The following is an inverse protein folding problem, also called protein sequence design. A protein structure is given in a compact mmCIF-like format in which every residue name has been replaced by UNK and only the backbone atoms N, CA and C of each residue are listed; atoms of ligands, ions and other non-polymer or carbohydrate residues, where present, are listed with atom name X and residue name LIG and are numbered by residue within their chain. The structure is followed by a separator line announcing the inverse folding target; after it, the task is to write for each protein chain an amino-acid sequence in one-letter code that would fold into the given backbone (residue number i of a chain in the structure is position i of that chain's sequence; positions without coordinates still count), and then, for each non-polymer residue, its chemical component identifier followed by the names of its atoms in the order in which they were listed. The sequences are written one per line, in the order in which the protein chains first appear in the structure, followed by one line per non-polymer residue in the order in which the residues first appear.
data_IF_006425239255
#
_entry.id   IF_006425239255
#
_cell.length_a   1.000
_cell.length_b   1.000
_cell.length_c   1.000
_cell.angle_alpha   90.00
_cell.angle_beta   90.00
_cell.angle_gamma   90.00
#
_symmetry.space_group_name_H-M   'P 1'
#
loop_
_entity.id
_entity.type
_entity.pdbx_description
1 polymer ?
#
# COMPACT_ATOMS: atom_id res chain seq x y z
N UNK A 1 5.51 56.43 10.40
CA UNK A 1 4.39 55.35 9.43
C UNK A 1 4.95 53.79 9.52
N UNK A 2 6.18 53.46 9.67
CA UNK A 2 6.56 51.95 9.40
C UNK A 2 6.86 51.60 10.37
N UNK A 3 6.73 52.22 11.59
CA UNK A 3 6.94 51.60 12.77
C UNK A 3 5.41 50.62 13.54
N UNK A 4 4.47 50.72 12.62
CA UNK A 4 3.56 50.30 13.19
C UNK A 4 2.77 48.72 11.68
N UNK A 5 3.64 48.53 11.08
CA UNK A 5 3.41 47.73 9.78
C UNK A 5 4.36 46.22 10.38
N UNK A 6 5.55 46.71 10.98
CA UNK A 6 6.72 46.12 11.68
C UNK A 6 5.99 44.60 12.75
N UNK A 7 5.13 45.66 13.29
CA UNK A 7 4.34 44.76 14.89
C UNK A 7 3.30 43.97 13.90
N UNK A 8 2.26 43.97 13.22
CA UNK A 8 1.72 43.52 12.85
C UNK A 8 2.04 41.72 12.00
N UNK A 9 3.54 41.81 11.46
CA UNK A 9 4.16 40.66 11.15
C UNK A 9 4.73 39.90 12.34
N UNK A 10 4.75 40.33 13.36
CA UNK A 10 5.08 39.03 14.27
C UNK A 10 4.33 39.06 15.86
N UNK A 11 3.44 39.01 15.42
CA UNK A 11 2.31 38.60 16.40
C UNK A 11 2.35 36.78 16.66
N UNK A 12 2.96 36.06 17.85
CA UNK A 12 2.74 35.07 17.91
C UNK A 12 1.35 34.40 17.87
N UNK A 13 0.33 35.14 19.03
CA UNK A 13 -1.06 34.66 18.49
C UNK A 13 -1.95 34.61 17.20
N UNK A 14 -1.46 35.25 16.27
CA UNK A 14 -1.80 34.85 15.09
C UNK A 14 -1.31 33.61 14.31
N UNK A 15 -0.73 32.71 14.97
CA UNK A 15 -0.99 31.21 14.26
C UNK A 15 -1.89 30.39 15.32
N UNK A 16 -3.19 30.96 14.83
CA UNK A 16 -4.24 29.92 15.22
C UNK A 16 -4.07 29.23 13.80
N UNK A 17 -3.49 27.89 14.45
CA UNK A 17 -4.19 26.75 13.18
C UNK A 17 -5.43 26.85 12.77
N UNK A 18 -5.44 27.31 11.95
CA UNK A 18 -7.00 27.55 10.96
C UNK A 18 -6.81 25.67 10.33
N UNK A 19 -7.78 25.19 11.29
CA UNK A 19 -7.56 23.76 11.05
C UNK A 19 -9.26 24.11 10.35
N UNK A 20 -8.85 24.25 8.78
CA UNK A 20 -9.32 24.38 7.58
C UNK A 20 -9.58 22.98 7.48
N UNK A 21 -10.96 22.68 7.38
CA UNK A 21 -11.24 21.60 6.52
C UNK A 21 -10.68 21.01 5.05
N UNK A 22 -10.20 22.50 4.49
CA UNK A 22 -9.94 22.50 3.06
C UNK A 22 -8.53 21.57 2.85
N UNK A 23 -7.04 22.24 3.78
CA UNK A 23 -6.25 21.31 3.68
C UNK A 23 -6.13 19.82 4.56
N UNK A 24 -7.02 19.39 4.80
CA UNK A 24 -7.42 17.90 4.86
C UNK A 24 -8.43 16.95 3.37
N UNK A 25 -8.93 17.81 3.46
CA UNK A 25 -10.10 17.66 2.01
C UNK A 25 -8.85 17.40 0.91
N UNK A 26 -7.56 18.22 0.74
CA UNK A 26 -6.77 18.60 -0.37
C UNK A 26 -5.71 17.02 0.22
N UNK A 27 -5.48 16.78 1.43
CA UNK A 27 -4.46 15.50 1.54
C UNK A 27 -5.37 14.47 1.34
N UNK A 28 -6.43 14.02 1.25
CA UNK A 28 -7.06 12.71 0.78
C UNK A 28 -7.50 13.15 -0.90
N UNK A 29 -7.20 14.19 -1.58
CA UNK A 29 -7.40 14.57 -2.80
C UNK A 29 -5.84 13.85 -3.58
N UNK A 30 -5.02 14.61 -2.96
CA UNK A 30 -3.39 13.96 -3.27
C UNK A 30 -2.81 11.95 -2.89
N UNK A 31 -3.67 11.72 -1.87
CA UNK A 31 -3.47 10.56 -1.31
C UNK A 31 -4.39 9.73 -2.21
N UNK A 32 -6.08 9.82 -2.85
CA UNK A 32 -6.43 9.10 -3.79
C UNK A 32 -6.12 9.45 -4.83
N UNK A 33 -4.68 10.49 -5.96
CA UNK A 33 -4.32 10.77 -6.98
C UNK A 33 -3.10 9.64 -6.78
N UNK A 34 -2.14 9.58 -5.98
CA UNK A 34 -1.33 8.83 -5.66
C UNK A 34 -1.94 7.15 -5.64
N UNK A 35 -2.77 6.46 -5.42
CA UNK A 35 -3.37 5.45 -5.19
C UNK A 35 -3.78 4.81 -6.66
N UNK A 36 -4.83 6.25 -7.37
CA UNK A 36 -4.75 5.76 -8.90
C UNK A 36 -3.42 5.76 -9.77
N UNK A 37 -2.59 6.49 -9.57
CA UNK A 37 -1.05 6.16 -10.41
C UNK A 37 -0.93 4.95 -9.94
N UNK A 38 -0.62 4.44 -8.55
CA UNK A 38 -0.07 3.23 -8.42
C UNK A 38 -1.23 2.28 -9.38
N UNK A 39 -2.51 2.08 -9.25
CA UNK A 39 -3.33 1.19 -10.03
C UNK A 39 -3.20 0.94 -11.39
N UNK A 40 -2.97 2.89 -12.11
CA UNK A 40 -3.26 2.47 -13.47
C UNK A 40 -1.84 2.09 -14.27
N UNK A 41 -0.72 2.61 -13.20
CA UNK A 41 0.43 2.38 -14.11
C UNK A 41 1.33 1.33 -13.84
N UNK A 42 1.09 0.95 -12.57
CA UNK A 42 2.09 -0.03 -11.92
C UNK A 42 1.73 -1.58 -12.37
N UNK A 43 2.53 -2.32 -13.37
CA UNK A 43 1.79 -3.32 -13.68
C UNK A 43 1.98 -4.49 -12.39
N UNK A 44 3.09 -4.47 -11.27
CA UNK A 44 3.22 -5.39 -9.92
C UNK A 44 1.79 -5.08 -9.14
N UNK A 45 1.07 -3.93 -9.14
CA UNK A 45 0.18 -3.37 -8.28
C UNK A 45 -0.86 -3.99 -9.12
N UNK A 46 -1.36 -4.11 -9.87
CA UNK A 46 -2.67 -4.18 -10.85
C UNK A 46 -1.93 -5.99 -10.63
N UNK A 47 -1.43 -6.84 -10.57
CA UNK A 47 -1.03 -8.08 -10.65
C UNK A 47 -2.04 -8.46 -9.04
N UNK A 48 -1.47 -7.99 -7.79
CA UNK A 48 -1.81 -7.89 -6.84
C UNK A 48 -3.22 -7.47 -6.19
N UNK A 49 -3.70 -6.93 -7.04
CA UNK A 49 -4.80 -6.26 -6.76
C UNK A 49 -6.19 -7.51 -7.41
N UNK A 50 -5.61 -8.19 -8.55
CA UNK A 50 -5.95 -9.14 -9.21
C UNK A 50 -6.16 -10.16 -8.15
N UNK A 51 -5.15 -10.79 -7.65
CA UNK A 51 -4.98 -11.83 -7.06
C UNK A 51 -5.92 -11.43 -5.45
N UNK A 52 -5.59 -10.21 -4.86
CA UNK A 52 -6.41 -10.09 -3.87
C UNK A 52 -7.86 -9.97 -4.01
N UNK A 53 -8.35 -9.77 -5.22
CA UNK A 53 -9.63 -9.86 -5.89
C UNK A 53 -9.76 -11.43 -5.93
N UNK A 54 -9.17 -12.18 -6.00
CA UNK A 54 -9.92 -13.66 -6.38
C UNK A 54 -9.39 -14.30 -5.02
N UNK A 55 -8.69 -14.08 -3.97
CA UNK A 55 -8.05 -14.49 -2.63
C UNK A 55 -9.78 -13.71 -2.09
N UNK A 56 -10.28 -12.40 -2.09
CA UNK A 56 -11.68 -12.03 -1.21
C UNK A 56 -12.73 -13.02 -1.67
N UNK A 57 -12.75 -13.08 -2.85
CA UNK A 57 -13.93 -14.32 -3.94
C UNK A 57 -13.72 -15.05 -2.93
N UNK A 58 -12.51 -16.11 -3.17
CA UNK A 58 -12.43 -17.33 -2.57
C UNK A 58 -12.74 -17.62 -1.19
N UNK A 59 -12.11 -16.47 -0.16
CA UNK A 59 -12.91 -16.42 1.20
C UNK A 59 -14.38 -16.37 1.27
N UNK A 60 -14.89 -15.66 0.55
CA UNK A 60 -16.50 -15.19 0.46
C UNK A 60 -16.94 -16.82 0.31
N UNK A 61 -16.56 -17.29 -0.86
CA UNK A 61 -17.24 -18.70 -1.15
C UNK A 61 -16.86 -20.02 -0.08
N UNK A 62 -16.10 -19.70 0.66
CA UNK A 62 -15.45 -20.79 1.95
C UNK A 62 -15.91 -20.16 2.95
N UNK A 63 -16.40 -19.14 3.48
CA UNK A 63 -16.78 -18.50 4.43
C UNK A 63 -15.97 -18.76 5.42
N UNK A 64 -14.69 -17.98 5.49
CA UNK A 64 -13.74 -18.02 6.39
C UNK A 64 -14.20 -17.24 7.72
N UNK A 65 -13.72 -17.75 8.31
CA UNK A 65 -13.69 -17.16 9.61
C UNK A 65 -13.40 -15.77 10.00
N UNK A 66 -13.90 -14.97 10.68
CA UNK A 66 -14.26 -13.23 10.72
C UNK A 66 -12.21 -12.99 11.15
N UNK A 67 -11.98 -13.83 12.01
CA UNK A 67 -10.31 -13.55 12.10
C UNK A 67 -9.31 -14.01 11.15
N UNK A 68 -9.99 -15.02 9.84
CA UNK A 68 -9.38 -15.01 9.12
C UNK A 68 -9.38 -14.09 8.10
N UNK A 69 -10.39 -13.33 8.03
CA UNK A 69 -10.81 -12.49 7.74
C UNK A 69 -9.66 -11.05 7.79
N UNK A 70 -9.52 -10.72 9.19
CA UNK A 70 -8.40 -9.36 9.63
C UNK A 70 -7.15 -10.03 8.87
N UNK A 71 -6.83 -10.98 8.99
CA UNK A 71 -5.35 -11.39 9.00
C UNK A 71 -5.24 -11.08 7.14
N UNK A 72 -6.34 -12.02 5.99
CA UNK A 72 -6.18 -11.58 4.56
C UNK A 72 -6.10 -10.05 4.37
N UNK A 73 -7.36 -9.36 5.26
CA UNK A 73 -7.29 -8.04 4.61
C UNK A 73 -6.00 -7.67 4.92
N UNK A 74 -4.99 -7.54 5.95
CA UNK A 74 -4.10 -6.94 6.38
C UNK A 74 -2.76 -7.06 5.99
N UNK A 75 -3.07 -8.81 5.27
CA UNK A 75 -1.67 -9.11 4.28
C UNK A 75 -1.76 -8.88 3.34
N UNK A 76 -2.79 -8.51 2.39
CA UNK A 76 -3.10 -7.76 1.29
C UNK A 76 -2.90 -6.46 1.26
N UNK A 77 -3.21 -5.19 2.25
CA UNK A 77 -2.66 -4.03 2.36
C UNK A 77 -1.78 -4.40 2.30
N UNK A 78 -0.19 -5.03 3.08
CA UNK A 78 0.55 -4.89 3.75
C UNK A 78 1.80 -4.53 1.83
N UNK A 79 1.41 -5.87 1.29
CA UNK A 79 1.57 -6.18 -0.02
C UNK A 79 1.59 -4.74 -0.82
N UNK A 80 0.13 -4.42 -0.88
CA UNK A 80 -0.21 -2.96 -1.75
C UNK A 80 0.54 -2.20 -1.45
N UNK A 81 1.04 -1.80 -0.12
CA UNK A 81 1.47 -0.60 1.07
C UNK A 81 3.11 -0.72 0.33
N UNK A 82 3.62 -1.96 0.43
CA UNK A 82 5.22 -2.12 -0.18
C UNK A 82 5.41 -2.07 -1.31
N UNK A 83 4.21 -2.55 -2.48
CA UNK A 83 4.40 -1.63 -3.69
C UNK A 83 4.31 -0.36 -3.84
N UNK A 84 3.53 0.34 -3.24
CA UNK A 84 3.15 1.91 -3.39
C UNK A 84 4.83 2.47 -2.93
N UNK A 85 5.05 1.90 -1.63
CA UNK A 85 6.49 2.40 -0.84
C UNK A 85 7.71 2.21 -2.47
N UNK A 86 7.74 1.05 -2.55
CA UNK A 86 8.45 0.53 -4.17
C UNK A 86 8.39 1.71 -5.23
N UNK A 87 7.03 1.77 -5.80
CA UNK A 87 7.00 2.84 -6.69
C UNK A 87 7.44 4.14 -6.31
N UNK A 88 7.03 5.15 -4.87
CA UNK A 88 7.97 6.19 -4.97
C UNK A 88 9.11 5.96 -4.09
N UNK A 89 9.61 4.83 -4.02
CA UNK A 89 11.48 5.14 -4.07
C UNK A 89 11.78 5.16 -5.21
N UNK A 90 11.83 4.11 -6.09
CA UNK A 90 11.75 4.43 -7.75
C UNK A 90 11.69 5.53 -8.20
N UNK A 91 10.48 6.49 -8.44
CA UNK A 91 10.70 7.45 -8.45
C UNK A 91 11.11 8.51 -8.32
N UNK A 92 11.30 8.73 -6.43
CA UNK A 92 12.19 9.29 -5.54
C UNK A 92 13.87 9.34 -6.23
N UNK A 93 14.43 7.77 -6.66
CA UNK A 93 15.82 7.97 -7.30
C UNK A 93 16.07 8.21 -8.40
N UNK A 94 15.12 7.91 -9.28
CA UNK A 94 15.00 8.20 -10.50
C UNK A 94 14.92 10.33 -10.50
N UNK A 95 14.46 10.60 -10.09
CA UNK A 95 14.61 12.59 -8.98
C UNK A 95 16.32 12.96 -9.22
N UNK A 96 16.93 11.54 -8.76
CA UNK A 96 18.13 12.10 -7.80
C UNK A 96 19.09 12.26 -8.99
N UNK A 97 19.51 10.93 -9.91
CA UNK A 97 20.15 10.53 -10.47
C UNK A 97 19.79 10.22 -12.39
N UNK A 98 19.99 10.17 -13.25
CA UNK A 98 19.88 9.92 -14.38
C UNK A 98 21.02 8.88 -14.98
N UNK A 99 22.10 8.79 -14.01
CA UNK A 99 22.74 7.96 -14.56
C UNK A 99 23.11 6.62 -13.87
N UNK A 100 23.62 5.84 -14.53
CA UNK A 100 23.55 4.17 -13.92
C UNK A 100 25.03 4.47 -12.38
N UNK A 101 24.03 4.45 -11.24
CA UNK A 101 24.80 4.79 -10.06
C UNK A 101 24.59 3.23 -9.52
N UNK A 102 26.13 3.07 -8.58
CA UNK A 102 25.45 1.17 -8.12
C UNK A 102 24.49 1.67 -6.86
N UNK A 103 24.89 2.65 -6.00
CA UNK A 103 23.67 2.98 -4.80
C UNK A 103 22.08 2.76 -5.19
N UNK A 104 22.06 3.64 -6.53
CA UNK A 104 20.55 3.99 -6.89
C UNK A 104 20.09 2.55 -7.30
N UNK A 105 21.14 1.57 -7.98
CA UNK A 105 20.27 0.10 -7.79
C UNK A 105 20.38 -0.13 -6.78
N UNK A 106 21.14 -0.80 -5.89
CA UNK A 106 20.76 -1.24 -4.48
C UNK A 106 19.63 -0.39 -3.95
N UNK A 107 19.37 0.65 -3.67
CA UNK A 107 18.30 1.04 -3.05
C UNK A 107 16.63 0.61 -3.81
N UNK A 108 16.87 0.33 -5.28
CA UNK A 108 15.74 -0.15 -6.20
C UNK A 108 15.71 -1.49 -5.91
N UNK A 109 16.52 -2.50 -5.77
CA UNK A 109 16.56 -3.77 -5.60
C UNK A 109 15.92 -3.97 -4.44
N UNK A 110 16.64 -3.08 -3.27
CA UNK A 110 16.29 -3.61 -1.69
C UNK A 110 14.54 -2.85 -1.58
N UNK A 111 14.15 -2.39 -2.25
CA UNK A 111 12.59 -1.71 -2.33
C UNK A 111 11.53 -3.32 -3.19
N UNK A 112 12.70 -3.23 -4.17
CA UNK A 112 11.84 -4.41 -4.83
C UNK A 112 11.55 -5.83 -4.35
N UNK A 113 13.08 -6.31 -3.27
CA UNK A 113 13.05 -7.20 -2.57
C UNK A 113 11.98 -7.21 -1.55
N UNK A 114 11.41 -6.18 -0.61
CA UNK A 114 10.85 -6.12 0.47
C UNK A 114 9.54 -6.41 -0.11
N UNK A 115 8.92 -6.05 -1.49
CA UNK A 115 7.72 -6.02 -2.04
C UNK A 115 7.50 -7.52 -2.23
N UNK A 116 8.63 -8.48 -2.58
CA UNK A 116 8.66 -9.60 -2.84
C UNK A 116 8.73 -10.65 -1.68
N UNK A 117 9.03 -10.40 -0.36
CA UNK A 117 8.95 -10.74 0.47
C UNK A 117 7.39 -10.29 1.39
N UNK A 118 7.19 -9.52 1.08
CA UNK A 118 5.90 -9.35 1.43
C UNK A 118 4.83 -10.39 0.52
N UNK A 119 4.85 -10.66 -0.61
CA UNK A 119 4.38 -11.33 -1.64
C UNK A 119 4.32 -12.90 -0.85
N UNK A 120 5.48 -13.59 -0.76
CA UNK A 120 5.64 -14.45 -0.47
C UNK A 120 5.32 -15.00 0.71
N UNK A 121 4.95 -13.73 2.04
CA UNK A 121 4.43 -14.32 3.33
C UNK A 121 3.03 -13.57 2.91
N UNK A 122 2.25 -13.43 1.61
CA UNK A 122 1.16 -13.41 1.54
C UNK A 122 0.82 -14.81 1.09
N UNK A 123 1.48 -15.13 -0.05
CA UNK A 123 1.19 -17.03 -0.49
C UNK A 123 1.08 -17.61 0.93
N UNK A 124 2.06 -17.68 1.86
CA UNK A 124 2.20 -18.40 2.81
C UNK A 124 0.97 -18.60 3.66
N UNK A 125 0.26 -16.98 4.07
CA UNK A 125 -0.85 -17.17 4.83
C UNK A 125 -2.20 -16.96 4.34
N UNK A 126 -2.34 -17.47 2.80
CA UNK A 126 -3.38 -17.86 1.98
C UNK A 126 -3.22 -19.04 1.47
N UNK A 127 -2.11 -19.69 2.35
CA UNK A 127 -2.28 -21.51 1.76
C UNK A 127 -2.80 -21.75 3.22
N UNK A 128 -2.31 -21.20 4.63
CA UNK A 128 -2.29 -21.29 6.39
C UNK A 128 -4.08 -21.09 6.13
N UNK A 129 -4.88 -20.05 5.45
CA UNK A 129 -6.04 -19.95 5.41
C UNK A 129 -7.01 -21.04 4.49
N UNK A 130 -6.30 -21.16 3.46
CA UNK A 130 -7.34 -22.00 2.31
C UNK A 130 -7.42 -23.47 2.44
N UNK A 131 -5.83 -23.71 2.74
CA UNK A 131 -6.05 -25.01 2.70
C UNK A 131 -6.54 -25.78 3.71
N UNK A 132 -6.96 -25.57 4.75
CA UNK A 132 -8.16 -26.17 5.65
C UNK A 132 -9.41 -26.63 5.39
N UNK A 133 -9.80 -25.01 4.40
CA UNK A 133 -11.44 -24.81 4.15
C UNK A 133 -10.79 -25.78 2.93
N UNK A 134 -10.60 -26.09 2.07
CA UNK A 134 -10.50 -26.88 0.64
C UNK A 134 -10.05 -28.14 0.63
N UNK A 135 -9.74 -28.62 1.99
CA UNK A 135 -8.99 -30.04 2.34
C UNK A 135 -10.56 -31.34 1.98
N UNK A 136 -11.25 -31.13 3.03
CA UNK A 136 -12.81 -31.33 2.75
C UNK A 136 -13.08 -31.57 1.55
N UNK A 137 -13.39 -30.59 0.96
CA UNK A 137 -13.90 -30.75 -0.35
C UNK A 137 -13.36 -31.40 -1.23
N UNK A 138 -11.92 -31.92 -1.25
CA UNK A 138 -10.80 -32.23 -2.41
C UNK A 138 -11.25 -33.63 -1.77
N UNK A 139 -11.05 -34.11 -0.54
CA UNK A 139 -11.16 -34.86 -0.06
C UNK A 139 -12.36 -36.16 -0.51
N UNK A 140 -13.24 -35.34 0.13
CA UNK A 140 -14.56 -35.74 -0.93
C UNK A 140 -14.87 -36.24 -2.11
N UNK A 141 -14.21 -35.29 -2.78
CA UNK A 141 -14.02 -35.63 -4.86
C UNK A 141 -12.69 -37.38 -4.44
N UNK A 142 -12.12 -37.51 -3.73
CA UNK A 142 -11.57 -38.14 -3.84
C UNK A 142 -11.87 -39.85 -3.64
N UNK A 143 -12.95 -39.73 -2.61
CA UNK A 143 -13.53 -40.76 -1.71
C UNK A 143 -12.90 -40.61 -0.79
N UNK A 144 -11.86 -40.20 -0.29
CA UNK A 144 -11.53 -40.32 1.30
C UNK A 144 -11.96 -39.60 2.66
#
# INVERSE_FOLDING_TARGET
MQSQHDKELHDPARRTIDYRIGPLLAAFGYAFAGLRYLLLTQRNAQIHCLVAACAIALGAVLQIARWEWLVLVLIITLVLAAEGFNTALEAAVDLTTTARHPLAKVAKDVAAGTVLLCAISAVIVGCLIFLPHLWPIIAGWLGW
#
